data_IF_180346430392
#
_entry.id   IF_180346430392
#
_cell.length_a   1.000
_cell.length_b   1.000
_cell.length_c   1.000
_cell.angle_alpha   90.00
_cell.angle_beta   90.00
_cell.angle_gamma   90.00
#
_symmetry.space_group_name_H-M   'P 1'
#
loop_
_entity.id
_entity.type
_entity.pdbx_description
1 polymer ?
#
# COMPACT_ATOMS: atom_id res chain seq x y z
N UNK A 1 -2.33 2.20 -15.54
CA UNK A 1 -1.57 3.62 -15.47
C UNK A 1 -0.25 3.79 -15.41
N UNK A 2 0.88 4.45 -15.78
CA UNK A 2 1.89 4.48 -16.06
C UNK A 2 2.28 4.66 -14.54
N UNK A 3 3.50 4.09 -14.29
CA UNK A 3 3.86 3.88 -12.66
C UNK A 3 4.82 5.04 -13.15
N UNK A 4 4.80 6.22 -12.13
CA UNK A 4 5.90 7.36 -12.55
C UNK A 4 7.14 6.83 -12.25
N UNK A 5 8.13 7.58 -12.55
CA UNK A 5 9.44 7.44 -12.76
C UNK A 5 10.24 7.03 -10.78
N UNK A 6 9.70 7.84 -9.84
CA UNK A 6 9.96 8.10 -8.20
C UNK A 6 9.18 6.71 -8.01
N UNK A 7 8.29 6.46 -8.37
CA UNK A 7 7.49 5.42 -7.33
C UNK A 7 8.32 4.07 -7.63
N UNK A 8 8.50 3.39 -8.99
CA UNK A 8 9.70 2.73 -9.74
C UNK A 8 11.07 2.73 -8.59
N UNK A 9 11.72 3.82 -8.76
CA UNK A 9 12.51 4.25 -7.59
C UNK A 9 12.62 3.37 -6.19
N UNK A 10 11.25 3.82 -5.94
CA UNK A 10 11.09 3.33 -4.33
C UNK A 10 10.80 1.78 -4.37
N UNK A 11 10.24 1.07 -5.83
CA UNK A 11 10.27 -0.11 -5.63
C UNK A 11 11.37 -0.81 -5.80
N UNK A 12 12.38 -0.26 -7.11
CA UNK A 12 13.64 -1.03 -6.49
C UNK A 12 14.57 -0.78 -5.75
N UNK A 13 14.52 0.57 -4.87
CA UNK A 13 14.87 0.44 -3.47
C UNK A 13 14.76 0.14 -2.62
N UNK A 14 13.58 -0.32 -2.33
CA UNK A 14 12.76 -1.35 -1.38
C UNK A 14 13.30 -2.85 -1.53
N UNK A 15 13.40 -3.48 -2.97
CA UNK A 15 13.71 -4.90 -3.10
C UNK A 15 14.86 -5.10 -3.00
N UNK A 16 16.15 -3.99 -2.78
CA UNK A 16 17.38 -4.07 -3.29
C UNK A 16 17.57 -4.10 -1.86
N UNK A 17 16.98 -3.44 -1.14
CA UNK A 17 17.44 -2.76 0.54
C UNK A 17 16.92 -4.06 1.44
N UNK A 18 16.01 -4.24 1.53
CA UNK A 18 15.19 -5.60 2.45
C UNK A 18 16.19 -7.06 2.52
N UNK A 19 16.69 -7.47 1.56
CA UNK A 19 18.08 -8.06 1.44
C UNK A 19 19.14 -7.85 2.02
N UNK A 20 19.22 -6.40 2.56
CA UNK A 20 20.70 -6.24 3.32
C UNK A 20 21.16 -6.80 4.70
N UNK A 21 22.06 -7.06 4.86
CA UNK A 21 22.53 -7.95 6.30
C UNK A 21 22.48 -6.39 7.36
N UNK A 22 22.46 -6.24 8.77
CA UNK A 22 22.46 -5.44 9.61
C UNK A 22 23.82 -4.90 9.64
N UNK A 23 24.95 -5.65 9.68
CA UNK A 23 26.25 -5.50 9.62
C UNK A 23 26.77 -4.28 8.60
N UNK A 24 25.75 -3.73 7.62
CA UNK A 24 25.98 -2.74 6.54
C UNK A 24 25.55 -1.37 7.21
N UNK A 25 24.64 -1.36 8.36
CA UNK A 25 24.24 -0.50 8.82
C UNK A 25 25.67 0.31 9.92
N UNK A 26 26.49 -0.32 10.05
CA UNK A 26 27.60 -0.03 10.26
C UNK A 26 29.28 0.63 9.76
N UNK A 27 28.53 0.61 8.60
CA UNK A 27 29.10 0.97 7.58
C UNK A 27 30.18 2.98 7.60
N UNK A 28 31.05 2.90 7.37
CA UNK A 28 31.82 4.51 7.83
C UNK A 28 30.86 5.09 7.00
N UNK A 29 30.06 6.31 7.51
CA UNK A 29 29.48 7.44 6.50
C UNK A 29 29.15 8.62 7.84
N UNK A 30 29.38 9.54 7.34
CA UNK A 30 29.33 10.54 8.01
C UNK A 30 28.11 11.79 7.12
N UNK A 31 27.42 12.31 8.51
CA UNK A 31 26.53 13.86 7.60
C UNK A 31 26.43 14.77 8.37
N UNK A 32 27.42 15.71 7.65
CA UNK A 32 28.04 16.62 8.65
C UNK A 32 28.87 16.50 9.94
N UNK A 33 28.50 17.05 11.02
CA UNK A 33 28.90 16.02 12.39
C UNK A 33 28.20 15.05 13.06
N UNK A 34 27.73 14.45 12.56
CA UNK A 34 27.03 13.20 12.61
C UNK A 34 27.58 11.53 12.45
N UNK A 35 28.01 11.12 12.80
CA UNK A 35 29.23 10.05 12.75
C UNK A 35 28.21 8.57 13.09
N UNK A 36 27.49 7.96 12.86
CA UNK A 36 26.79 7.49 13.33
C UNK A 36 26.28 5.92 12.03
N UNK A 37 26.83 6.06 11.57
CA UNK A 37 27.09 5.04 10.47
C UNK A 37 26.00 5.15 8.98
N UNK A 38 26.13 4.12 8.23
CA UNK A 38 24.83 4.01 7.23
C UNK A 38 22.97 3.98 7.76
N UNK A 39 23.04 3.35 9.12
CA UNK A 39 22.22 3.73 9.46
C UNK A 39 21.46 5.18 9.97
N UNK A 40 22.00 6.33 9.51
CA UNK A 40 21.58 7.38 9.83
C UNK A 40 21.38 7.89 8.13
N UNK A 41 21.36 7.56 6.92
CA UNK A 41 21.36 7.64 5.58
C UNK A 41 19.83 7.40 5.80
N UNK A 42 19.53 6.37 6.70
CA UNK A 42 17.96 6.16 6.96
C UNK A 42 17.01 6.70 7.04
N UNK A 43 17.96 7.83 8.02
CA UNK A 43 16.88 8.81 9.02
C UNK A 43 16.81 9.83 7.77
N UNK A 44 17.89 10.45 7.24
CA UNK A 44 17.96 10.86 6.46
C UNK A 44 17.06 10.81 4.86
N UNK A 45 16.90 9.74 4.85
CA UNK A 45 16.50 9.54 3.77
C UNK A 45 14.29 9.67 3.74
N UNK A 46 14.28 9.48 4.73
CA UNK A 46 13.10 9.56 5.64
C UNK A 46 12.82 11.04 6.08
N UNK A 47 13.62 11.86 6.90
CA UNK A 47 13.26 13.46 6.35
C UNK A 47 13.42 13.97 5.15
N UNK A 48 14.27 14.04 4.59
CA UNK A 48 13.69 14.39 3.19
C UNK A 48 12.61 14.28 2.40
N UNK A 49 12.08 13.07 2.23
CA UNK A 49 11.07 12.49 1.62
C UNK A 49 9.42 13.30 2.67
N UNK A 50 9.91 13.25 3.96
CA UNK A 50 9.14 14.31 4.59
C UNK A 50 9.06 15.63 4.50
N UNK A 51 10.01 16.12 4.32
CA UNK A 51 10.64 17.67 3.98
C UNK A 51 9.68 17.99 2.12
N UNK A 52 10.10 16.98 1.28
CA UNK A 52 9.70 16.93 0.01
C UNK A 52 7.90 16.52 0.12
N UNK A 53 6.97 16.10 0.84
CA UNK A 53 6.47 15.94 0.72
C UNK A 53 5.03 16.93 1.65
N UNK A 54 5.99 17.76 2.22
CA UNK A 54 5.50 18.89 3.53
C UNK A 54 5.64 20.23 2.33
N UNK A 55 6.58 20.13 1.11
CA UNK A 55 6.69 21.47 0.60
C UNK A 55 5.26 21.69 -0.35
N UNK A 56 4.72 23.34 -0.37
CA UNK A 56 4.02 23.72 -0.91
C UNK A 56 4.07 24.04 -2.37
N UNK A 57 5.48 24.12 -3.28
CA UNK A 57 5.95 24.26 -3.98
C UNK A 57 5.65 23.44 -5.19
N UNK A 58 5.75 22.14 -4.56
CA UNK A 58 5.07 20.60 -5.37
C UNK A 58 3.77 21.10 -5.69
N UNK A 59 2.40 21.29 -5.06
CA UNK A 59 1.12 21.35 -5.17
C UNK A 59 1.00 22.36 -5.85
N UNK A 60 0.07 22.41 -7.06
CA UNK A 60 -0.39 23.64 -7.48
C UNK A 60 -2.35 23.63 -6.88
N UNK A 61 -1.94 25.13 -6.69
CA UNK A 61 -2.70 25.87 -5.92
C UNK A 61 -4.53 25.50 -5.57
N UNK A 62 -4.84 25.12 -6.48
CA UNK A 62 -6.51 24.12 -6.72
C UNK A 62 -6.33 22.92 -5.79
N UNK A 63 -5.23 22.45 -6.09
CA UNK A 63 -4.98 21.03 -5.56
C UNK A 63 -5.09 20.51 -3.95
N UNK A 64 -5.04 21.67 -3.09
CA UNK A 64 -5.34 21.80 -1.29
C UNK A 64 -6.97 21.57 -1.06
N UNK A 65 -7.66 22.01 -2.37
CA UNK A 65 -9.11 21.64 -2.08
C UNK A 65 -9.86 20.23 -2.11
N UNK A 66 -8.57 19.61 -3.09
CA UNK A 66 -8.81 18.28 -3.30
C UNK A 66 -8.57 17.03 -2.22
N UNK A 67 -7.37 17.42 -1.88
CA UNK A 67 -6.73 16.73 -0.47
C UNK A 67 -7.77 16.94 0.37
N UNK A 68 -8.73 17.67 0.65
CA UNK A 68 -9.54 18.36 1.90
C UNK A 68 -10.96 17.20 2.10
N UNK A 69 -11.35 16.23 1.04
CA UNK A 69 -12.25 15.66 0.79
C UNK A 69 -12.47 14.17 2.17
N UNK A 70 -13.14 14.24 3.01
CA UNK A 70 -13.12 13.04 3.70
C UNK A 70 -12.97 11.67 3.54
N UNK A 71 -13.37 11.27 2.33
CA UNK A 71 -13.52 10.07 1.08
C UNK A 71 -11.53 10.29 0.98
N UNK A 72 -10.59 10.87 0.81
CA UNK A 72 -8.93 10.91 0.35
C UNK A 72 -8.47 10.41 1.99
N UNK A 73 -9.37 11.03 2.59
CA UNK A 73 -8.33 10.52 4.36
C UNK A 73 -8.35 9.28 4.19
N UNK A 74 -10.07 8.77 4.46
CA UNK A 74 -10.04 6.91 4.49
C UNK A 74 -9.25 6.45 3.27
N UNK A 75 -8.94 6.79 2.02
CA UNK A 75 -8.24 6.11 1.03
C UNK A 75 -6.15 6.49 1.34
N UNK A 76 -5.78 7.69 1.52
CA UNK A 76 -4.94 7.76 2.07
C UNK A 76 -4.06 6.72 3.65
N UNK A 77 -5.33 6.36 4.31
CA UNK A 77 -4.83 5.89 5.21
C UNK A 77 -4.55 4.19 4.95
N UNK A 78 -5.44 3.74 4.40
CA UNK A 78 -5.41 2.57 3.45
C UNK A 78 -4.37 2.31 3.05
N UNK A 79 -4.09 2.91 1.71
CA UNK A 79 -3.00 3.25 1.24
C UNK A 79 -1.54 3.18 1.97
N UNK A 80 -1.51 3.62 2.97
CA UNK A 80 -0.41 3.86 4.25
C UNK A 80 -0.57 2.33 4.69
N UNK A 81 -1.35 1.83 5.16
CA UNK A 81 -1.54 0.31 5.33
C UNK A 81 -1.07 -0.28 4.32
N UNK A 82 -1.33 -0.57 3.05
CA UNK A 82 -1.28 -1.17 2.12
C UNK A 82 0.62 -0.93 2.00
N UNK A 83 0.93 0.05 2.15
CA UNK A 83 2.74 0.45 1.85
C UNK A 83 3.40 0.13 2.81
N UNK A 84 2.85 -0.05 4.01
CA UNK A 84 3.19 -0.99 5.27
C UNK A 84 3.14 -2.17 5.04
N UNK A 85 2.29 -2.81 4.47
CA UNK A 85 2.31 -4.86 4.07
C UNK A 85 3.23 -4.37 3.01
N UNK A 86 3.37 -3.92 2.22
CA UNK A 86 4.24 -4.14 1.07
C UNK A 86 5.61 -4.53 1.61
N UNK A 87 6.26 -3.98 2.19
CA UNK A 87 7.23 -3.44 2.96
C UNK A 87 6.88 -4.61 3.77
N UNK A 88 6.62 -4.99 4.50
CA UNK A 88 6.53 -6.21 5.38
C UNK A 88 6.90 -7.79 5.12
N UNK A 89 6.11 -8.00 3.78
CA UNK A 89 6.19 -8.99 2.76
C UNK A 89 7.81 -9.28 1.75
N UNK A 90 8.23 -7.84 1.25
CA UNK A 90 9.18 -7.77 0.83
C UNK A 90 10.30 -8.52 1.82
N UNK A 91 10.98 -8.94 0.59
CA UNK A 91 12.23 -9.82 0.82
C UNK A 91 11.65 -11.19 1.83
N UNK A 92 10.74 -11.70 1.99
CA UNK A 92 10.58 -13.15 2.78
C UNK A 92 11.08 -13.89 1.82
N UNK A 93 11.07 -14.96 1.98
CA UNK A 93 11.25 -16.08 1.60
C UNK A 93 10.61 -16.81 0.97
N UNK A 94 9.91 -17.89 0.24
CA UNK A 94 9.23 -18.88 -0.21
C UNK A 94 8.92 -19.72 0.83
N UNK A 95 9.78 -20.48 1.47
CA UNK A 95 9.25 -21.45 1.91
C UNK A 95 8.99 -20.77 3.45
N UNK A 96 9.60 -19.90 4.14
CA UNK A 96 8.78 -19.39 5.37
C UNK A 96 7.62 -18.80 4.86
N UNK A 97 7.19 -18.26 4.14
CA UNK A 97 5.97 -17.71 3.40
C UNK A 97 4.90 -18.96 3.53
N UNK A 98 5.38 -20.13 2.75
CA UNK A 98 4.31 -21.16 2.76
C UNK A 98 4.53 -21.56 3.97
N UNK A 99 5.12 -21.34 4.99
CA UNK A 99 5.08 -22.30 6.30
C UNK A 99 3.83 -22.23 7.17
N UNK A 100 3.04 -23.03 7.72
CA UNK A 100 2.66 -22.86 8.79
C UNK A 100 2.88 -23.08 10.23
N UNK A 101 2.81 -22.07 11.23
CA UNK A 101 3.00 -22.20 12.75
C UNK A 101 2.63 -23.24 13.51
N UNK A 102 1.36 -23.34 12.96
CA UNK A 102 0.35 -23.96 13.91
C UNK A 102 -0.69 -24.82 12.97
N UNK A 103 -1.36 -25.96 12.66
CA UNK A 103 -2.14 -26.73 11.91
C UNK A 103 -3.39 -25.88 11.67
N UNK A 104 -3.62 -24.82 12.83
CA UNK A 104 -5.13 -24.31 12.64
C UNK A 104 -4.60 -22.66 12.50
N UNK A 105 -3.22 -22.01 12.74
CA UNK A 105 -3.39 -21.08 11.99
C UNK A 105 -2.63 -20.66 10.64
N UNK A 106 -3.20 -19.66 10.31
CA UNK A 106 -2.47 -19.63 8.62
C UNK A 106 -1.18 -19.21 8.24
N UNK A 107 -0.52 -19.56 7.24
CA UNK A 107 0.59 -18.88 6.80
C UNK A 107 0.87 -17.66 6.40
N UNK A 108 1.74 -17.03 6.16
CA UNK A 108 1.81 -15.67 5.75
C UNK A 108 1.40 -15.33 4.19
N UNK A 109 1.69 -16.67 3.54
CA UNK A 109 1.21 -16.74 2.17
C UNK A 109 -0.22 -16.38 1.74
N UNK A 110 -0.63 -17.66 2.52
CA UNK A 110 -2.49 -17.81 2.75
C UNK A 110 -2.94 -16.76 3.40
N UNK A 111 -2.42 -15.71 4.45
CA UNK A 111 -2.87 -14.18 4.91
C UNK A 111 -2.64 -12.99 3.73
N UNK A 112 -2.18 -13.26 3.05
CA UNK A 112 -1.56 -12.17 2.08
C UNK A 112 -2.58 -12.43 0.51
N UNK A 113 -3.08 -13.68 0.91
CA UNK A 113 -3.88 -14.61 -0.47
C UNK A 113 -5.28 -13.59 -0.21
N UNK A 114 -5.65 -13.92 1.57
CA UNK A 114 -6.82 -13.30 1.82
C UNK A 114 -7.21 -11.86 2.13
N UNK A 115 -5.70 -11.44 2.72
CA UNK A 115 -6.03 -10.24 1.86
C UNK A 115 -6.72 -9.66 0.37
N UNK A 116 -5.97 -10.21 -0.20
CA UNK A 116 -6.49 -9.53 -2.01
C UNK A 116 -7.75 -9.84 -2.21
N UNK A 117 -8.39 -11.17 -1.76
CA UNK A 117 -9.58 -11.43 -2.04
C UNK A 117 -10.46 -10.82 -1.60
N UNK A 118 -10.02 -10.28 -0.45
CA UNK A 118 -10.99 -9.70 0.56
C UNK A 118 -11.06 -7.89 0.00
N UNK A 119 -9.48 -7.82 -0.35
CA UNK A 119 -9.92 -6.19 -0.64
C UNK A 119 -10.33 -6.13 -2.15
N UNK A 120 -10.29 -6.95 -3.08
CA UNK A 120 -11.46 -7.28 -4.22
C UNK A 120 -13.03 -7.29 -3.84
N UNK A 121 -13.10 -7.92 -3.04
CA UNK A 121 -14.64 -7.97 -3.10
C UNK A 121 -15.02 -7.15 -2.00
N UNK A 122 -14.27 -5.99 -1.66
CA UNK A 122 -14.56 -4.81 -0.74
C UNK A 122 -14.68 -3.77 -1.63
N UNK A 123 -14.29 -3.81 -2.77
CA UNK A 123 -14.38 -2.79 -4.26
C UNK A 123 -15.45 -3.38 -4.88
N UNK A 124 -15.71 -4.82 -5.03
CA UNK A 124 -16.73 -4.91 -5.42
C UNK A 124 -18.15 -4.64 -5.19
N UNK A 125 -18.32 -4.45 -3.50
CA UNK A 125 -19.35 -4.00 -3.19
C UNK A 125 -19.78 -2.11 -3.34
N UNK A 126 -18.74 -1.41 -3.28
CA UNK A 126 -18.62 -0.44 -4.14
C UNK A 126 -18.75 -0.13 -5.40
N UNK A 127 -18.67 -1.00 -6.15
CA UNK A 127 -19.16 -0.86 -7.81
C UNK A 127 -20.36 -1.61 -7.70
N UNK A 128 -21.09 -2.70 -6.95
CA UNK A 128 -22.35 -3.15 -6.98
C UNK A 128 -22.91 -2.10 -6.60
N UNK A 129 -22.74 -1.60 -5.27
CA UNK A 129 -23.80 -0.28 -4.56
C UNK A 129 -23.51 1.16 -5.66
N UNK A 130 -23.08 1.50 -5.79
CA UNK A 130 -22.68 2.19 -7.00
C UNK A 130 -22.80 2.67 -8.26
N UNK A 131 -22.75 1.60 -8.95
CA UNK A 131 -23.05 1.11 -10.44
C UNK A 131 -24.82 0.87 -10.41
N UNK A 132 -25.01 -0.04 -9.72
CA UNK A 132 -26.68 -0.54 -9.28
C UNK A 132 -27.26 1.34 -9.40
N UNK A 133 -26.67 2.19 -8.81
CA UNK A 133 -27.78 3.24 -8.88
C UNK A 133 -27.42 4.36 -9.84
N UNK A 134 -26.48 3.89 -10.85
CA UNK A 134 -26.54 4.86 -11.93
C UNK A 134 -27.47 4.15 -13.03
N UNK A 135 -28.44 3.37 -12.39
CA UNK A 135 -29.27 2.41 -13.48
C UNK A 135 -31.02 2.35 -12.03
N UNK A 136 -30.77 2.52 -11.45
CA UNK A 136 -31.48 3.01 -10.67
C UNK A 136 -31.73 4.46 -9.47
N UNK A 137 -32.77 5.20 -8.77
CA UNK A 137 -32.57 6.32 -8.00
C UNK A 137 -32.39 5.55 -6.80
N UNK A 138 -32.53 4.30 -6.30
CA UNK A 138 -32.10 3.85 -5.10
C UNK A 138 -31.34 2.93 -5.03
N UNK A 139 -30.14 2.27 -4.14
CA UNK A 139 -29.04 1.44 -4.01
C UNK A 139 -29.98 0.38 -3.68
N UNK A 140 -28.90 -1.02 -4.01
CA UNK A 140 -29.76 -2.00 -3.86
C UNK A 140 -29.84 -2.44 -2.22
N UNK A 141 -30.80 -3.05 -2.05
CA UNK A 141 -31.41 -3.44 -0.70
C UNK A 141 -30.70 -4.62 -0.67
N UNK A 142 -30.54 -5.51 -1.01
CA UNK A 142 -30.28 -6.84 -1.38
C UNK A 142 -28.29 -6.69 -1.62
N UNK A 143 -27.69 -8.32 -0.72
CA UNK A 143 -26.32 -8.11 -1.44
C UNK A 143 -26.46 -8.48 -2.65
N UNK A 144 -24.85 -8.22 -2.98
CA UNK A 144 -24.51 -9.02 -4.88
C UNK A 144 -24.81 -10.50 -4.72
N UNK A 145 -25.38 -10.53 -6.12
CA UNK A 145 -25.65 -11.80 -5.87
C UNK A 145 -24.59 -12.39 -6.47
N UNK A 146 -24.90 -14.07 -6.84
CA UNK A 146 -24.05 -14.58 -7.27
C UNK A 146 -23.62 -14.30 -9.09
N UNK A 147 -23.79 -14.27 -9.84
CA UNK A 147 -23.90 -13.55 -10.84
C UNK A 147 -22.58 -12.66 -11.18
N UNK A 148 -22.96 -11.10 -10.18
CA UNK A 148 -22.07 -10.52 -10.02
C UNK A 148 -20.79 -10.85 -9.70
N UNK A 149 -20.92 -11.30 -8.37
CA UNK A 149 -19.27 -11.28 -7.65
C UNK A 149 -18.86 -12.34 -8.84
N UNK A 150 -19.33 -13.63 -9.63
CA UNK A 150 -18.44 -14.22 -10.83
C UNK A 150 -17.98 -13.03 -11.79
N UNK A 151 -18.41 -12.33 -11.99
CA UNK A 151 -18.51 -11.21 -13.23
C UNK A 151 -17.30 -9.85 -12.81
N UNK A 152 -17.33 -10.02 -11.26
CA UNK A 152 -16.07 -9.36 -10.88
C UNK A 152 -15.17 -10.09 -10.47
N UNK A 153 -15.00 -10.96 -9.79
CA UNK A 153 -13.87 -11.61 -9.42
C UNK A 153 -12.92 -12.24 -11.06
N UNK A 154 -13.90 -13.43 -11.67
CA UNK A 154 -13.00 -14.17 -12.62
C UNK A 154 -13.05 -13.34 -14.13
N UNK A 155 -13.78 -12.29 -14.82
CA UNK A 155 -14.10 -11.42 -15.74
C UNK A 155 -13.35 -10.40 -15.48
N UNK A 156 -13.61 -9.56 -14.74
CA UNK A 156 -13.12 -8.24 -14.49
C UNK A 156 -11.82 -7.89 -13.53
N UNK A 157 -11.89 -8.63 -12.60
CA UNK A 157 -10.66 -9.14 -11.85
C UNK A 157 -9.71 -9.87 -12.07
N UNK A 158 -9.75 -10.60 -12.58
CA UNK A 158 -8.59 -11.98 -13.51
C UNK A 158 -8.51 -12.63 -12.15
N UNK A 159 -9.45 -13.08 -11.25
CA UNK A 159 -9.06 -13.91 -10.43
C UNK A 159 -9.32 -15.12 -10.94
N UNK A 160 -8.82 -15.74 -12.08
CA UNK A 160 -9.09 -17.30 -12.64
C UNK A 160 -8.69 -17.95 -10.82
N UNK A 161 -9.71 -19.78 -11.03
CA UNK A 161 -8.97 -20.43 -9.90
C UNK A 161 -7.93 -20.86 -9.41
N UNK A 162 -6.76 -20.68 -10.53
CA UNK A 162 -5.39 -20.95 -10.27
C UNK A 162 -4.78 -20.02 -9.98
N UNK A 163 -5.63 -18.56 -10.00
CA UNK A 163 -4.57 -17.60 -9.76
C UNK A 163 -3.64 -17.24 -8.72
N UNK A 164 -3.65 -17.97 -7.46
CA UNK A 164 -3.02 -18.09 -6.13
C UNK A 164 -1.91 -18.91 -6.48
N UNK A 165 -1.97 -19.87 -7.44
CA UNK A 165 -0.34 -20.86 -7.94
C UNK A 165 0.49 -20.30 -8.64
N UNK A 166 1.27 -18.83 -7.60
CA UNK A 166 1.96 -17.98 -8.22
C UNK A 166 3.48 -18.07 -7.51
N UNK A 167 4.34 -17.26 -7.35
CA UNK A 167 5.45 -16.90 -6.34
C UNK A 167 4.67 -15.48 -5.45
N UNK A 168 5.32 -15.34 -4.31
CA UNK A 168 4.76 -14.51 -3.60
C UNK A 168 5.08 -12.97 -4.46
N UNK A 169 6.14 -13.05 -5.12
CA UNK A 169 6.81 -12.04 -5.81
C UNK A 169 5.34 -11.50 -6.93
N UNK A 170 5.19 -12.62 -7.38
CA UNK A 170 3.67 -12.39 -8.31
C UNK A 170 2.71 -11.85 -8.29
N UNK A 171 2.35 -12.55 -6.86
CA UNK A 171 0.67 -12.51 -5.86
C UNK A 171 1.23 -10.89 -5.00
N UNK A 172 2.31 -10.22 -4.74
CA UNK A 172 2.81 -8.94 -4.46
C UNK A 172 2.19 -7.66 -5.74
N UNK A 173 2.97 -8.41 -6.91
CA UNK A 173 2.54 -7.64 -7.87
C UNK A 173 1.04 -7.51 -8.40
N UNK A 174 0.51 -8.30 -8.81
CA UNK A 174 -1.16 -8.49 -9.27
C UNK A 174 -1.36 -7.63 -7.66
N UNK A 175 -1.41 -8.16 -6.34
CA UNK A 175 -2.07 -6.98 -5.11
C UNK A 175 -1.46 -5.33 -5.89
N UNK A 176 -0.62 -4.98 -6.10
CA UNK A 176 0.04 -3.59 -6.29
C UNK A 176 -1.04 -3.47 -7.48
N UNK A 177 -1.02 -3.91 -8.42
CA UNK A 177 -1.93 -3.53 -9.51
C UNK A 177 -3.38 -3.51 -8.47
N UNK A 178 -4.05 -4.64 -8.31
CA UNK A 178 -5.56 -4.54 -7.67
C UNK A 178 -5.62 -3.13 -6.76
N UNK A 179 -4.86 -2.65 -5.61
CA UNK A 179 -4.52 -1.33 -4.80
C UNK A 179 -5.05 -0.33 -5.45
N UNK A 180 -3.78 -0.05 -6.58
CA UNK A 180 -4.40 0.54 -7.68
C UNK A 180 -5.28 1.12 -8.47
N UNK A 181 -5.97 0.09 -8.54
CA UNK A 181 -6.92 -0.10 -9.39
C UNK A 181 -8.45 0.21 -8.01
N UNK A 182 -8.40 -0.04 -7.11
CA UNK A 182 -8.90 -0.02 -6.20
C UNK A 182 -9.28 1.84 -5.81
N UNK A 183 -7.76 2.01 -5.66
CA UNK A 183 -7.82 3.70 -5.37
C UNK A 183 -8.00 4.75 -6.76
N UNK A 184 -7.58 4.27 -7.72
CA UNK A 184 -8.20 4.97 -8.58
C UNK A 184 -9.74 4.85 -8.90
N UNK A 185 -10.88 3.54 -8.60
CA UNK A 185 -12.28 3.66 -8.58
C UNK A 185 -12.69 4.13 -7.52
N UNK A 186 -12.04 4.51 -6.64
CA UNK A 186 -12.66 5.29 -5.32
C UNK A 186 -12.36 6.74 -5.54
N UNK A 187 -11.53 6.91 -5.70
CA UNK A 187 -11.14 8.51 -5.81
C UNK A 187 -11.60 9.37 -5.97
N UNK A 188 -12.74 9.20 -7.39
CA UNK A 188 -14.15 9.41 -7.61
C UNK A 188 -14.96 9.85 -6.67
N UNK A 189 -15.22 9.34 -5.64
CA UNK A 189 -16.37 9.51 -4.60
C UNK A 189 -16.50 10.84 -4.06
N UNK A 190 -17.47 11.52 -3.56
CA UNK A 190 -17.99 12.16 -2.81
C UNK A 190 -18.46 12.31 -1.62
N UNK A 191 -17.68 13.21 -0.56
CA UNK A 191 -17.82 13.29 0.96
C UNK A 191 -19.81 12.83 1.33
N UNK A 192 -20.74 13.43 0.54
CA UNK A 192 -21.58 12.69 0.77
C UNK A 192 -22.20 11.66 0.25
N UNK A 193 -21.62 10.81 -0.43
CA UNK A 193 -21.88 9.31 -0.61
C UNK A 193 -20.97 8.38 0.44
N UNK A 194 -20.15 8.84 1.11
CA UNK A 194 -19.92 8.55 3.06
C UNK A 194 -21.33 7.79 3.29
N UNK A 195 -22.28 8.65 3.38
CA UNK A 195 -23.30 7.98 4.12
C UNK A 195 -24.45 6.80 3.26
N UNK A 196 -24.07 6.47 2.27
CA UNK A 196 -24.63 5.86 1.67
C UNK A 196 -24.63 4.23 2.14
N UNK A 197 -26.16 3.42 2.41
CA UNK A 197 -26.09 2.40 2.83
C UNK A 197 -25.31 1.19 1.72
N UNK A 198 -24.75 0.14 1.96
CA UNK A 198 -23.90 -1.13 1.25
C UNK A 198 -24.20 -1.94 1.76
N UNK A 199 -25.06 -3.02 1.55
CA UNK A 199 -25.53 -4.20 1.94
C UNK A 199 -23.96 -5.24 1.09
N UNK A 200 -23.62 -6.17 2.16
CA UNK A 200 -22.73 -7.48 1.60
C UNK A 200 -22.67 -8.16 1.95
N UNK A 201 -22.36 -9.22 3.29
CA UNK A 201 -22.86 -10.51 3.76
C UNK A 201 -23.04 -10.35 5.33
N UNK A 202 -22.97 -9.47 5.52
CA UNK A 202 -24.08 -8.99 7.12
C UNK A 202 -25.23 -8.80 6.69
N UNK A 203 -26.18 -9.34 8.18
CA UNK A 203 -27.46 -9.00 7.61
C UNK A 203 -28.03 -7.66 7.88
N UNK A 204 -26.90 -6.80 8.24
CA UNK A 204 -27.17 -5.13 8.53
C UNK A 204 -26.29 -4.62 7.16
N UNK A 205 -27.36 -3.85 6.90
CA UNK A 205 -26.43 -2.69 5.67
C UNK A 205 -25.44 -1.63 6.34
N UNK A 206 -24.64 -1.45 6.06
CA UNK A 206 -23.24 -0.62 6.92
C UNK A 206 -22.73 0.86 5.63
N UNK A 207 -22.70 1.93 6.10
CA UNK A 207 -22.16 2.91 5.20
C UNK A 207 -20.70 2.69 4.61
N UNK A 208 -21.18 3.88 3.77
CA UNK A 208 -19.85 3.48 2.66
C UNK A 208 -18.53 3.68 3.25
N UNK A 209 -19.10 5.22 4.57
CA UNK A 209 -17.88 5.25 5.32
C UNK A 209 -17.24 4.21 5.71
N UNK A 210 -17.97 3.28 6.76
CA UNK A 210 -17.25 2.51 7.75
C UNK A 210 -16.85 1.57 6.66
N UNK A 211 -17.33 0.74 5.85
CA UNK A 211 -16.47 -0.36 4.22
C UNK A 211 -15.45 0.70 4.22
N UNK A 212 -14.98 2.35 3.79
CA UNK A 212 -13.32 2.76 3.60
C UNK A 212 -12.43 2.58 4.37
N UNK A 213 -13.08 2.61 6.01
CA UNK A 213 -12.65 2.51 7.38
C UNK A 213 -12.20 0.93 7.38
N UNK A 214 -13.16 0.03 6.80
CA UNK A 214 -12.71 -1.45 6.91
C UNK A 214 -11.66 -1.39 6.15
N UNK A 215 -11.21 -1.04 4.94
CA UNK A 215 -10.37 -1.63 4.32
C UNK A 215 -9.26 -1.34 4.89
N UNK A 216 -9.00 -0.08 5.56
CA UNK A 216 -7.64 0.59 6.09
C UNK A 216 -7.85 -1.01 7.28
N UNK A 217 -8.36 -0.63 8.49
CA UNK A 217 -8.74 -1.29 9.39
C UNK A 217 -8.30 -3.09 8.92
N UNK A 218 -8.99 -3.87 8.21
CA UNK A 218 -8.59 -5.32 7.55
C UNK A 218 -6.69 -5.57 7.37
N UNK A 219 -6.47 -4.43 6.53
CA UNK A 219 -5.21 -4.41 6.01
C UNK A 219 -4.06 -4.18 7.34
N UNK A 220 -4.43 -3.28 8.57
CA UNK A 220 -3.73 -3.84 9.65
C UNK A 220 -3.67 -4.92 10.40
N UNK A 221 -5.20 -5.61 10.37
CA UNK A 221 -5.73 -6.26 11.22
C UNK A 221 -4.44 -8.31 10.85
N UNK A 222 -4.40 -7.81 9.30
CA UNK A 222 -3.40 -8.65 8.70
C UNK A 222 -2.43 -8.46 9.04
N UNK A 223 -1.58 -7.48 8.58
CA UNK A 223 -0.20 -7.18 9.14
C UNK A 223 0.20 -7.53 10.34
N UNK A 224 -0.72 -7.41 11.25
CA UNK A 224 -0.43 -7.91 12.81
C UNK A 224 -0.45 -9.28 13.12
N UNK A 225 -1.37 -10.34 12.13
CA UNK A 225 -1.25 -11.94 11.85
C UNK A 225 -0.19 -12.21 11.16
N UNK A 226 0.34 -11.43 10.23
CA UNK A 226 1.53 -11.72 9.05
C UNK A 226 3.00 -11.51 10.33
N UNK A 227 2.82 -10.43 11.27
CA UNK A 227 4.03 -10.32 12.02
C UNK A 227 3.52 -11.17 13.07
N UNK A 228 2.59 -11.64 13.89
CA UNK A 228 2.52 -13.12 14.63
C UNK A 228 2.78 -14.17 14.17
N UNK A 229 2.31 -14.78 13.16
CA UNK A 229 2.94 -15.24 12.25
C UNK A 229 5.08 -15.84 12.23
N UNK A 230 5.05 -14.76 11.47
CA UNK A 230 6.83 -15.14 11.66
C UNK A 230 7.27 -14.87 13.22
N UNK A 231 6.91 -14.26 13.94
CA UNK A 231 7.45 -14.57 15.28
C UNK A 231 7.30 -15.72 15.84
N UNK A 232 6.28 -16.70 15.02
CA UNK A 232 6.18 -17.88 15.87
C UNK A 232 6.63 -18.96 15.17
N UNK A 233 6.98 -18.54 13.54
CA UNK A 233 8.13 -19.20 13.13
C UNK A 233 9.82 -18.86 13.68
N UNK A 234 10.13 -18.19 14.50
CA UNK A 234 11.21 -17.42 14.88
C UNK A 234 11.95 -16.48 14.10
N UNK A 235 10.80 -15.93 12.95
CA UNK A 235 11.95 -15.72 11.70
C UNK A 235 11.81 -13.99 12.70
N UNK A 236 12.86 -13.08 12.49
CA UNK A 236 13.27 -11.93 13.03
C UNK A 236 13.32 -10.94 11.94
N UNK A 237 12.57 -10.15 11.99
CA UNK A 237 12.98 -8.92 11.10
C UNK A 237 14.17 -8.11 11.12
N UNK A 238 15.37 -7.81 10.46
CA UNK A 238 16.25 -7.41 10.89
C UNK A 238 16.49 -5.19 11.04
N UNK A 239 17.14 -4.79 11.88
CA UNK A 239 17.10 -4.15 11.90
C UNK A 239 17.05 -2.95 10.37
N UNK A 240 17.57 -3.26 9.49
CA UNK A 240 17.30 -2.67 8.18
C UNK A 240 15.67 -2.68 8.02
N UNK A 241 15.13 -3.48 8.07
CA UNK A 241 13.77 -4.11 7.89
C UNK A 241 12.90 -2.94 8.67
N UNK A 242 13.34 -2.77 9.77
CA UNK A 242 12.92 -1.55 10.40
C UNK A 242 12.92 -0.36 9.63
N UNK A 243 14.28 0.17 9.63
CA UNK A 243 14.54 1.07 9.26
C UNK A 243 13.67 1.17 7.43
N UNK A 244 13.88 0.49 6.75
CA UNK A 244 12.75 0.60 5.55
C UNK A 244 11.47 1.25 6.19
N UNK A 245 10.62 0.01 6.69
CA UNK A 245 9.22 0.79 7.54
C UNK A 245 9.12 1.95 7.59
N UNK A 246 10.13 2.88 8.46
CA UNK A 246 9.88 4.15 8.72
C UNK A 246 9.92 5.18 7.20
N UNK A 247 11.08 4.52 6.35
CA UNK A 247 11.15 5.39 4.95
C UNK A 247 9.85 5.03 4.38
N UNK A 248 9.39 4.06 4.05
CA UNK A 248 8.21 3.29 3.51
C UNK A 248 6.93 4.47 4.20
N UNK A 249 6.88 4.16 5.60
CA UNK A 249 5.67 5.33 5.82
C UNK A 249 5.76 6.90 5.82
N UNK A 250 7.17 7.41 5.54
CA UNK A 250 6.90 8.56 4.95
C UNK A 250 6.58 8.78 3.59
N UNK A 251 7.31 7.94 2.27
CA UNK A 251 7.04 7.93 1.12
C UNK A 251 5.64 7.24 0.63
N UNK A 252 4.64 6.91 1.98
CA UNK A 252 3.72 6.33 1.37
C UNK A 252 2.25 7.62 1.02
N UNK A 253 2.82 8.78 2.05
CA UNK A 253 1.90 10.03 1.99
C UNK A 253 2.27 10.69 0.47
N UNK A 254 3.61 10.80 -0.13
CA UNK A 254 4.07 11.62 -1.14
C UNK A 254 3.49 10.53 -2.56
N UNK A 255 3.72 9.23 -2.62
CA UNK A 255 3.19 7.80 -3.24
C UNK A 255 1.21 8.73 -3.27
N UNK A 256 0.40 9.27 -2.53
CA UNK A 256 -0.89 8.79 -2.35
C UNK A 256 -1.12 10.24 -3.80
N UNK A 257 0.41 11.00 -3.72
CA UNK A 257 -0.01 12.79 -4.22
C UNK A 257 0.05 12.06 -5.56
N UNK A 258 1.45 11.22 -5.97
CA UNK A 258 2.24 10.85 -7.26
C UNK A 258 0.65 10.34 -7.92
N UNK A 259 -0.52 9.77 -7.55
CA UNK A 259 -1.40 9.27 -8.07
C UNK A 259 -2.16 9.84 -9.08
N UNK A 260 -2.36 11.80 -8.22
CA UNK A 260 -2.78 12.55 -8.92
C UNK A 260 -1.80 13.63 -9.52
N UNK A 261 -1.13 13.35 -10.78
CA UNK A 261 -0.38 14.11 -10.85
C UNK A 261 -0.65 15.73 -11.80
N UNK A 262 -1.98 15.76 -12.08
CA UNK A 262 -2.55 16.61 -12.54
C UNK A 262 -2.69 18.26 -11.64
N UNK A 263 -2.43 17.82 -10.14
CA UNK A 263 -2.52 18.03 -8.30
C UNK A 263 -0.78 18.50 -8.18
N UNK A 264 0.07 18.32 -9.16
CA UNK A 264 1.87 18.32 -8.91
C UNK A 264 2.21 19.17 -9.55
N UNK A 265 3.31 20.07 -9.42
CA UNK A 265 4.59 20.34 -10.05
C UNK A 265 5.25 19.50 -10.23
N UNK A 266 5.37 18.20 -10.93
CA UNK A 266 6.35 17.28 -11.24
C UNK A 266 7.74 17.75 -11.85
N UNK A 267 8.13 18.84 -12.77
CA UNK A 267 9.31 19.06 -12.89
C UNK A 267 9.71 19.67 -11.29
N UNK A 268 8.97 20.19 -10.73
CA UNK A 268 9.93 21.03 -9.32
C UNK A 268 10.15 19.65 -8.45
N UNK A 269 9.12 18.19 -8.54
CA UNK A 269 9.29 17.25 -8.06
C UNK A 269 10.50 16.38 -7.93
N UNK A 270 10.61 16.41 -9.27
CA UNK A 270 11.58 15.55 -9.93
C UNK A 270 12.69 16.07 -9.53
N UNK A 271 13.24 17.45 -10.07
CA UNK A 271 13.95 18.50 -9.77
C UNK A 271 14.53 17.80 -8.01
N UNK A 272 13.74 18.33 -6.89
CA UNK A 272 14.08 18.04 -5.66
C UNK A 272 14.39 16.51 -5.44
N UNK A 273 13.33 15.66 -5.72
CA UNK A 273 13.78 13.88 -5.81
C UNK A 273 15.16 13.85 -5.99
N UNK A 274 15.40 14.24 -7.51
CA UNK A 274 16.98 14.07 -7.63
C UNK A 274 17.92 14.56 -6.73
N UNK A 275 17.39 15.87 -6.06
CA UNK A 275 18.47 16.69 -5.06
C UNK A 275 18.11 16.32 -3.57
N UNK A 276 17.57 15.86 -3.30
CA UNK A 276 17.32 15.94 -2.04
C UNK A 276 17.24 13.87 -1.36
N UNK A 277 16.12 13.35 -2.55
CA UNK A 277 15.86 12.19 -1.92
C UNK A 277 17.02 11.17 -3.00
N UNK A 278 17.28 10.84 -3.85
CA UNK A 278 17.94 9.72 -4.48
C UNK A 278 19.34 9.76 -4.02
N UNK A 279 20.02 10.67 -3.78
CA UNK A 279 21.34 10.63 -2.74
C UNK A 279 21.50 9.31 -1.93
N UNK A 280 19.96 9.80 -0.80
CA UNK A 280 20.08 8.61 0.38
C UNK A 280 19.58 7.64 -0.30
N UNK A 281 19.06 7.32 -1.29
CA UNK A 281 18.55 5.96 -2.03
C UNK A 281 19.48 5.39 -2.70
N UNK A 282 20.51 5.63 -2.91
CA UNK A 282 22.08 5.24 -3.67
C UNK A 282 22.66 4.51 -2.18
N UNK A 283 22.48 5.98 -1.21
CA UNK A 283 23.43 5.12 -0.10
C UNK A 283 22.71 4.01 0.70
N UNK A 284 21.61 4.38 0.86
CA UNK A 284 21.08 2.93 1.44
C UNK A 284 20.94 1.48 0.59
N UNK A 285 20.68 1.74 -0.78
CA UNK A 285 20.69 0.36 -1.34
C UNK A 285 22.09 0.07 -2.21
N UNK A 286 22.98 0.61 -1.91
CA UNK A 286 24.06 0.37 -3.30
C UNK A 286 25.58 -0.18 -2.40
N UNK A 287 24.87 -0.34 -1.06
CA UNK A 287 25.55 -0.57 0.01
C UNK A 287 26.32 -2.27 0.46
N UNK A 288 26.14 -2.58 -1.06
CA UNK A 288 26.39 -3.90 -1.51
C UNK A 288 27.06 -4.02 -2.81
N UNK A 289 28.46 -4.50 -3.38
CA UNK A 289 29.51 -5.17 -2.58
C UNK A 289 30.88 -4.62 -2.56
#
# INVERSE_FOLDING_TARGET
MMTLPIQAEMDIWLKKTASLPDAILELPWKWQSYDEGIRFAFFRLMEEIITLAGNPDIFKLDSEKNSQKEVNTYLLRFHRAFWQLKAQLTGLDEGLANQQPTPQDWSIRRTAEHILEAEWMFYGVFRYGFHASDHSENLPSEKPNQDFIDQHFDVEGGFPPDKFECSLVELLMFFEKHHSDVLSGLSSLKDDDLERSLTFWEDEAMSARFRLIRFESHLRQHLIQIKKTAHQLQFQYSEVHALIQECISAFSSLDWYLRFPEQLNLEVLEKQWEQLVRPYLQITSDVAV
#
